data_IF_666905123033
#
_entry.id   IF_666905123033
#
_cell.length_a   1.000
_cell.length_b   1.000
_cell.length_c   1.000
_cell.angle_alpha   90.00
_cell.angle_beta   90.00
_cell.angle_gamma   90.00
#
_symmetry.space_group_name_H-M   'P 1'
#
loop_
_entity.id
_entity.type
_entity.pdbx_description
1 polymer ?
#
# COMPACT_ATOMS: atom_id res chain seq x y z
N UNK A 1 -42.11 -40.61 -6.40
CA UNK A 1 -41.79 -39.76 -5.32
C UNK A 1 -42.15 -38.78 -5.16
N UNK A 2 -42.49 -38.11 -4.08
CA UNK A 2 -43.70 -36.97 -3.94
C UNK A 2 -42.89 -35.56 -3.55
N UNK A 3 -43.94 -34.53 -3.77
CA UNK A 3 -43.14 -33.50 -3.20
C UNK A 3 -42.41 -33.19 -1.64
N UNK A 4 -43.72 -33.96 -0.98
CA UNK A 4 -43.52 -34.01 0.72
C UNK A 4 -42.81 -34.92 0.84
N UNK A 5 -41.43 -35.40 0.17
CA UNK A 5 -40.32 -36.11 0.89
C UNK A 5 -39.21 -35.36 0.04
N UNK A 6 -38.93 -34.52 -0.93
CA UNK A 6 -38.42 -33.47 -1.28
C UNK A 6 -38.38 -32.19 -0.59
N UNK A 7 -39.47 -31.86 0.12
CA UNK A 7 -39.51 -31.05 1.32
C UNK A 7 -39.04 -31.44 2.61
N UNK A 8 -39.43 -32.83 2.93
CA UNK A 8 -39.03 -33.58 4.33
C UNK A 8 -37.13 -33.64 4.13
N UNK A 9 -37.00 -33.63 3.18
CA UNK A 9 -34.97 -33.53 2.38
C UNK A 9 -34.25 -32.14 2.84
N UNK A 10 -35.03 -31.05 2.34
CA UNK A 10 -34.58 -29.87 2.25
C UNK A 10 -34.69 -29.43 3.64
N UNK A 11 -35.74 -29.51 4.74
CA UNK A 11 -35.59 -29.05 5.80
C UNK A 11 -34.80 -29.66 6.86
N UNK A 12 -34.40 -31.19 6.64
CA UNK A 12 -33.20 -31.60 6.96
C UNK A 12 -31.97 -31.06 6.55
N UNK A 13 -31.67 -30.63 5.68
CA UNK A 13 -30.35 -30.02 5.19
C UNK A 13 -30.28 -28.40 5.65
N UNK A 14 -31.34 -27.73 5.54
CA UNK A 14 -31.74 -26.54 5.89
C UNK A 14 -31.38 -26.70 8.14
N UNK A 15 -31.59 -27.68 8.21
CA UNK A 15 -31.43 -27.89 9.42
C UNK A 15 -29.88 -28.08 10.31
N UNK A 16 -29.63 -29.05 9.32
CA UNK A 16 -27.84 -29.15 9.47
C UNK A 16 -26.74 -28.40 8.84
N UNK A 17 -27.25 -27.08 8.12
CA UNK A 17 -26.59 -25.51 7.50
C UNK A 17 -26.61 -25.17 9.10
N UNK A 18 -28.04 -25.33 9.71
CA UNK A 18 -28.02 -24.07 10.39
C UNK A 18 -27.71 -24.33 12.34
N UNK A 19 -27.87 -25.82 12.38
CA UNK A 19 -26.37 -26.16 13.44
C UNK A 19 -25.19 -25.79 13.39
N UNK A 20 -24.80 -25.91 11.76
CA UNK A 20 -23.11 -26.17 11.64
C UNK A 20 -22.71 -24.29 11.82
N UNK A 21 -23.64 -23.36 11.51
CA UNK A 21 -23.32 -21.88 11.64
C UNK A 21 -23.71 -21.67 12.92
N UNK A 22 -24.51 -21.96 13.94
CA UNK A 22 -24.86 -22.08 15.08
C UNK A 22 -23.22 -22.30 16.19
N UNK A 23 -22.92 -23.75 15.44
CA UNK A 23 -21.76 -24.08 16.45
C UNK A 23 -20.52 -22.82 15.86
N UNK A 24 -20.44 -22.49 14.52
CA UNK A 24 -19.77 -21.43 14.05
C UNK A 24 -19.51 -20.19 15.08
N UNK A 25 -20.58 -19.85 15.19
CA UNK A 25 -20.74 -18.64 15.50
C UNK A 25 -20.40 -18.55 17.80
N UNK A 26 -20.56 -19.90 18.30
CA UNK A 26 -20.02 -20.31 18.97
C UNK A 26 -18.70 -20.34 19.37
N UNK A 27 -18.17 -21.13 18.38
CA UNK A 27 -16.56 -21.16 18.39
C UNK A 27 -15.72 -19.45 17.97
N UNK A 28 -16.38 -18.53 17.18
CA UNK A 28 -16.31 -17.31 17.14
C UNK A 28 -16.28 -16.20 18.52
N UNK A 29 -17.13 -16.39 19.38
CA UNK A 29 -17.58 -15.93 20.04
C UNK A 29 -16.34 -16.79 21.72
N UNK A 30 -16.50 -17.82 21.66
CA UNK A 30 -15.30 -18.61 22.41
C UNK A 30 -13.81 -17.87 22.18
N UNK A 31 -13.52 -17.79 20.83
CA UNK A 31 -12.62 -17.05 20.33
C UNK A 31 -12.08 -15.46 20.88
N UNK A 32 -13.28 -15.03 20.44
CA UNK A 32 -13.35 -13.71 20.49
C UNK A 32 -12.84 -13.24 22.20
N UNK A 33 -13.89 -13.98 23.02
CA UNK A 33 -13.58 -13.84 24.37
C UNK A 33 -11.88 -14.63 24.96
N UNK A 34 -11.49 -15.55 24.29
CA UNK A 34 -10.03 -15.66 24.41
C UNK A 34 -9.35 -14.69 24.21
N UNK A 35 -9.59 -14.21 23.28
CA UNK A 35 -8.65 -12.90 23.11
C UNK A 35 -8.85 -11.51 23.61
N UNK A 36 -9.82 -11.38 24.25
CA UNK A 36 -10.37 -10.24 24.85
C UNK A 36 -9.70 -10.33 26.35
N UNK A 37 -9.57 -11.78 27.13
CA UNK A 37 -9.18 -12.04 27.95
C UNK A 37 -7.68 -12.06 27.85
N UNK A 38 -6.90 -12.43 26.73
CA UNK A 38 -5.62 -12.27 26.78
C UNK A 38 -4.82 -11.08 26.99
N UNK A 39 -5.99 -10.14 26.11
CA UNK A 39 -5.49 -8.78 25.69
C UNK A 39 -5.86 -7.87 27.16
N UNK A 40 -6.31 -7.92 28.41
CA UNK A 40 -6.83 -7.58 29.12
C UNK A 40 -5.69 -8.40 30.10
N UNK A 41 -5.03 -9.51 30.35
CA UNK A 41 -4.07 -9.79 30.56
C UNK A 41 -2.97 -9.75 30.12
N UNK A 42 -2.36 -9.27 29.24
CA UNK A 42 -1.23 -8.61 28.63
C UNK A 42 -1.25 -6.98 29.42
N UNK A 43 -2.45 -6.66 29.22
CA UNK A 43 -2.40 -4.95 30.46
C UNK A 43 -2.38 -4.98 31.46
N UNK A 44 -2.23 -5.75 32.23
CA UNK A 44 -2.65 -6.13 33.56
C UNK A 44 -1.30 -6.48 34.29
N UNK A 45 -0.73 -7.08 33.33
CA UNK A 45 0.90 -7.35 33.85
C UNK A 45 2.01 -6.91 32.87
N UNK A 46 2.09 -5.90 32.54
CA UNK A 46 2.99 -5.01 32.04
C UNK A 46 3.25 -3.63 33.09
N UNK A 47 4.36 -3.83 33.83
CA UNK A 47 5.46 -2.64 34.66
C UNK A 47 5.19 -1.29 33.21
N UNK A 48 4.72 -0.36 33.44
CA UNK A 48 4.93 0.74 32.18
C UNK A 48 6.09 0.84 31.37
N UNK A 49 6.14 0.17 30.14
CA UNK A 49 7.63 0.21 29.53
C UNK A 49 7.14 1.58 28.33
N UNK A 50 8.40 1.86 28.05
CA UNK A 50 8.50 3.25 27.55
C UNK A 50 7.73 2.50 25.64
N UNK A 51 7.07 3.26 25.15
CA UNK A 51 6.49 3.02 23.91
C UNK A 51 7.81 2.26 22.98
N UNK A 52 7.79 0.85 22.54
CA UNK A 52 8.64 0.63 21.45
C UNK A 52 7.32 -0.41 20.85
N UNK A 53 6.16 0.21 20.15
CA UNK A 53 5.79 -0.64 19.33
C UNK A 53 6.42 -1.11 18.24
N UNK A 54 5.96 -2.52 18.49
CA UNK A 54 6.60 -3.41 17.17
C UNK A 54 5.84 -3.21 15.85
N UNK A 55 6.39 -2.18 14.88
CA UNK A 55 6.07 -1.96 13.96
C UNK A 55 5.87 -2.80 12.90
N UNK A 56 4.81 -3.70 12.73
CA UNK A 56 4.15 -4.94 11.79
C UNK A 56 4.13 -4.63 10.26
N UNK A 57 4.30 -3.68 9.75
CA UNK A 57 4.53 -3.02 8.86
C UNK A 57 5.96 -2.26 8.75
N UNK A 58 6.23 -2.53 7.60
CA UNK A 58 7.37 -1.71 6.77
C UNK A 58 6.84 -0.85 5.30
N UNK A 59 6.10 0.80 5.80
CA UNK A 59 6.28 1.95 4.67
C UNK A 59 6.94 2.18 3.71
N UNK A 60 6.21 1.63 2.65
CA UNK A 60 7.88 2.03 1.52
C UNK A 60 6.94 2.84 0.48
N UNK A 61 8.42 3.88 0.29
CA UNK A 61 8.27 5.00 -0.81
C UNK A 61 8.74 4.27 -1.92
N UNK A 62 7.75 4.18 -3.22
CA UNK A 62 8.65 3.41 -4.23
C UNK A 62 8.16 4.81 -5.57
N UNK A 63 9.29 5.41 -6.09
CA UNK A 63 9.62 6.60 -7.13
C UNK A 63 10.17 6.37 -7.91
N UNK A 64 10.31 6.90 -9.22
CA UNK A 64 11.11 7.13 -10.18
C UNK A 64 11.48 8.92 -10.22
N UNK A 65 12.37 9.29 -10.01
CA UNK A 65 12.92 10.84 -10.04
C UNK A 65 14.11 10.77 -10.81
N UNK A 66 14.05 12.24 -11.81
CA UNK A 66 15.45 12.28 -12.24
C UNK A 66 16.47 12.70 -11.16
N UNK A 67 17.91 12.96 -12.33
CA UNK A 67 18.75 14.03 -11.26
C UNK A 67 18.42 15.12 -10.55
N UNK A 68 17.78 15.78 -10.74
CA UNK A 68 17.25 17.27 -10.09
C UNK A 68 16.21 16.96 -9.62
N UNK A 69 15.46 15.82 -9.32
CA UNK A 69 14.37 14.96 -8.36
C UNK A 69 12.90 15.56 -9.17
N UNK A 70 13.16 16.06 -10.50
CA UNK A 70 11.75 15.73 -11.30
C UNK A 70 11.04 14.28 -11.11
N UNK A 71 9.32 14.48 -11.46
CA UNK A 71 8.92 13.26 -11.05
C UNK A 71 7.74 13.27 -11.68
N UNK A 72 7.11 14.23 -12.63
CA UNK A 72 6.21 14.62 -13.19
C UNK A 72 6.29 16.19 -14.02
N UNK A 73 5.34 16.10 -15.17
CA UNK A 73 5.22 17.17 -15.77
C UNK A 73 3.39 17.15 -15.83
N UNK A 74 2.66 18.37 -15.97
CA UNK A 74 1.33 18.27 -16.31
C UNK A 74 0.36 16.87 -15.76
N UNK A 75 0.37 16.42 -14.70
CA UNK A 75 -0.03 14.96 -14.29
C UNK A 75 0.39 13.92 -15.28
N UNK A 76 1.62 13.89 -15.84
CA UNK A 76 1.98 12.73 -16.91
C UNK A 76 3.33 12.55 -16.72
N UNK A 77 3.70 11.18 -16.42
CA UNK A 77 5.18 10.92 -16.59
C UNK A 77 5.93 11.40 -17.55
N UNK A 78 7.21 11.94 -17.36
CA UNK A 78 7.91 12.56 -18.14
C UNK A 78 8.82 11.77 -18.78
N UNK A 79 8.29 10.42 -19.26
CA UNK A 79 9.68 9.48 -19.75
C UNK A 79 8.95 8.02 -19.48
N UNK A 80 9.10 7.25 -20.22
CA UNK A 80 9.39 5.69 -20.68
C UNK A 80 10.07 4.72 -20.06
N UNK A 81 10.53 4.07 -19.24
CA UNK A 81 11.05 2.97 -18.77
C UNK A 81 10.32 1.87 -18.50
N UNK A 82 10.95 1.26 -19.57
CA UNK A 82 9.98 -0.17 -19.54
C UNK A 82 10.10 -1.50 -18.26
N UNK A 83 11.84 -1.22 -18.10
CA UNK A 83 11.99 -1.78 -16.82
C UNK A 83 11.46 -1.24 -15.02
N UNK A 84 11.39 0.17 -15.44
CA UNK A 84 10.86 0.58 -14.25
C UNK A 84 9.70 0.36 -14.10
N UNK A 85 8.39 0.14 -14.98
CA UNK A 85 7.44 -0.20 -14.80
C UNK A 85 7.17 -1.56 -14.31
N UNK A 86 8.04 -2.57 -15.01
CA UNK A 86 7.99 -4.00 -14.67
C UNK A 86 8.54 -4.01 -12.56
N UNK A 87 9.62 -3.60 -12.31
CA UNK A 87 10.02 -3.37 -11.65
C UNK A 87 8.97 -2.62 -10.16
N UNK A 88 8.35 -1.67 -10.56
CA UNK A 88 6.86 -1.59 -9.96
C UNK A 88 6.03 -2.30 -9.66
N UNK A 89 5.32 -2.61 -10.95
CA UNK A 89 4.44 -4.14 -11.03
C UNK A 89 5.23 -5.24 -10.29
N UNK A 90 5.99 -5.75 -9.90
CA UNK A 90 6.71 -6.56 -9.21
C UNK A 90 6.63 -6.28 -7.21
N UNK A 91 7.16 -5.46 -7.56
CA UNK A 91 7.20 -4.89 -6.18
C UNK A 91 6.10 -4.70 -5.37
N UNK A 92 4.93 -3.82 -6.12
CA UNK A 92 3.73 -3.61 -5.73
C UNK A 92 2.31 -4.15 -5.42
N UNK A 93 2.61 -5.41 -6.49
CA UNK A 93 1.72 -6.47 -6.99
C UNK A 93 1.18 -6.99 -5.63
N UNK A 94 -0.24 -7.42 -5.24
CA UNK A 94 -0.15 -7.99 -3.93
C UNK A 94 -0.58 -6.78 -2.86
N UNK A 95 0.39 -5.35 -3.00
CA UNK A 95 0.14 -5.07 -1.73
C UNK A 95 -1.16 -3.26 -2.25
N UNK A 96 -1.09 -2.93 -0.77
CA UNK A 96 -2.12 -1.40 -0.68
C UNK A 96 -1.10 -0.10 -1.14
N UNK A 97 -1.40 0.21 -2.67
CA UNK A 97 -0.45 1.36 -3.07
C UNK A 97 -1.36 3.10 -2.63
N UNK A 98 -1.12 3.59 -1.85
CA UNK A 98 -1.07 4.92 -1.81
C UNK A 98 -0.81 6.14 -2.25
N UNK A 99 -1.54 6.61 -2.74
CA UNK A 99 -1.54 7.81 -3.67
C UNK A 99 -2.79 9.16 -3.23
N UNK A 100 -2.06 10.38 -4.20
CA UNK A 100 -2.66 11.10 -4.07
C UNK A 100 -3.78 11.41 -5.17
N UNK A 101 -4.56 12.22 -4.84
CA UNK A 101 -6.18 12.19 -5.58
C UNK A 101 -5.67 12.25 -7.54
N UNK A 102 -4.42 13.54 -7.45
CA UNK A 102 -4.09 13.63 -8.99
C UNK A 102 -3.22 12.38 -9.66
N UNK A 103 -2.54 11.64 -8.63
CA UNK A 103 -1.87 10.39 -9.24
C UNK A 103 -2.80 9.25 -9.58
N UNK A 104 -4.05 9.37 -8.98
CA UNK A 104 -4.80 8.12 -9.00
C UNK A 104 -5.82 8.65 -10.88
N UNK A 105 -5.89 10.21 -11.21
CA UNK A 105 -6.51 10.50 -12.42
C UNK A 105 -5.31 10.09 -13.05
N UNK A 106 -4.15 10.21 -13.06
CA UNK A 106 -3.30 9.66 -14.23
C UNK A 106 -3.74 8.26 -14.79
N UNK A 107 -4.08 7.74 -14.31
CA UNK A 107 -4.45 6.27 -14.30
C UNK A 107 -5.40 5.60 -15.27
N UNK A 108 -5.73 5.26 -16.31
CA UNK A 108 -6.31 5.02 -17.13
C UNK A 108 -7.41 4.51 -16.78
N UNK A 109 -6.80 2.96 -15.77
CA UNK A 109 -7.86 2.38 -14.68
C UNK A 109 -6.90 1.87 -13.77
N UNK A 110 -7.65 1.35 -12.68
CA UNK A 110 -7.17 0.87 -11.52
C UNK A 110 -6.29 -0.17 -11.99
N UNK A 111 -4.87 -0.27 -11.53
CA UNK A 111 -3.90 -1.28 -11.45
C UNK A 111 -4.32 -2.59 -10.78
N UNK A 112 -4.35 -3.95 -11.84
CA UNK A 112 -4.69 -5.09 -10.95
C UNK A 112 -3.88 -5.72 -10.25
N UNK A 113 -4.52 -6.60 -9.33
CA UNK A 113 -3.96 -7.24 -8.22
C UNK A 113 -3.13 -6.05 -6.98
N UNK A 114 -3.70 -5.04 -6.92
CA UNK A 114 -3.56 -3.66 -5.88
C UNK A 114 -4.57 -3.05 -5.69
N UNK A 115 -4.67 -2.63 -4.23
CA UNK A 115 -5.92 -2.10 -3.81
C UNK A 115 -4.81 -0.61 -3.57
N UNK A 116 -5.98 0.00 -4.22
CA UNK A 116 -5.71 1.57 -4.43
C UNK A 116 -6.27 2.62 -3.01
N UNK A 117 -5.61 3.33 -2.42
CA UNK A 117 -5.93 4.15 -1.15
C UNK A 117 -5.55 5.56 -1.58
N UNK A 118 -6.40 5.95 -1.84
CA UNK A 118 -6.99 7.44 -2.75
C UNK A 118 -7.02 8.72 -1.52
N UNK A 119 -5.58 9.48 -1.15
CA UNK A 119 -6.05 10.62 -0.61
C UNK A 119 -6.55 11.84 -0.91
N UNK A 120 -7.93 12.06 -0.49
CA UNK A 120 -8.30 13.79 -1.18
C UNK A 120 -9.14 14.40 -0.15
N UNK A 121 -9.09 15.32 -0.36
CA UNK A 121 -9.82 16.73 0.41
C UNK A 121 -11.12 17.27 -0.05
N UNK A 122 -11.78 16.06 -0.86
CA UNK A 122 -12.94 16.20 -1.46
C UNK A 122 -14.23 14.73 -1.08
N UNK A 123 -15.24 14.98 -0.30
CA UNK A 123 -15.57 14.60 0.49
C UNK A 123 -16.27 13.70 -0.71
N UNK A 124 -16.90 13.98 -1.94
CA UNK A 124 -18.15 13.67 -2.57
C UNK A 124 -17.33 12.70 -3.64
N UNK A 125 -15.64 12.85 -3.85
CA UNK A 125 -15.24 12.47 -4.75
C UNK A 125 -15.68 10.61 -5.47
N UNK A 126 -15.23 10.11 -6.39
CA UNK A 126 -16.05 9.00 -6.89
C UNK A 126 -14.85 8.43 -7.66
N UNK A 127 -14.83 6.88 -7.18
CA UNK A 127 -13.64 6.05 -7.62
C UNK A 127 -14.76 4.76 -8.02
N UNK A 128 -14.02 4.10 -9.27
CA UNK A 128 -14.38 2.75 -9.23
C UNK A 128 -14.47 1.79 -8.02
N UNK A 129 -15.16 0.66 -8.16
CA UNK A 129 -15.41 -0.39 -7.14
C UNK A 129 -13.97 -1.11 -6.65
N UNK A 130 -13.23 -1.26 -5.37
CA UNK A 130 -12.61 -1.42 -4.82
C UNK A 130 -11.51 -0.62 -4.86
N UNK A 131 -11.44 0.67 -4.88
CA UNK A 131 -10.53 1.53 -4.30
C UNK A 131 -11.33 2.40 -2.69
N UNK A 132 -10.34 2.52 -2.44
CA UNK A 132 -10.31 3.29 -0.68
C UNK A 132 -10.23 4.01 -1.00
N UNK A 133 -11.11 5.61 -0.56
CA UNK A 133 -11.02 6.98 -0.52
C UNK A 133 -10.72 7.31 0.98
N UNK A 134 -9.55 8.12 1.23
CA UNK A 134 -9.41 8.80 2.65
C UNK A 134 -9.25 10.24 2.57
N UNK A 135 -9.03 10.75 3.45
CA UNK A 135 -8.97 11.96 3.70
C UNK A 135 -7.09 13.10 4.28
N UNK A 136 -6.53 11.91 5.00
CA UNK A 136 -5.17 12.36 5.27
C UNK A 136 -4.37 10.53 4.68
N UNK A 137 -3.07 11.11 5.18
CA UNK A 137 -1.89 10.10 5.06
C UNK A 137 -2.35 9.13 6.17
N UNK A 138 -2.52 9.39 7.36
CA UNK A 138 -2.83 8.81 8.07
C UNK A 138 -4.04 7.63 8.35
N UNK A 139 -4.98 8.21 7.89
CA UNK A 139 -5.92 7.08 7.26
C UNK A 139 -5.78 6.17 6.50
N UNK A 140 -4.81 6.94 5.66
CA UNK A 140 -4.21 5.81 4.12
C UNK A 140 -3.55 4.76 4.81
N UNK A 141 -2.52 4.98 5.51
CA UNK A 141 -1.94 4.10 6.69
C UNK A 141 -2.76 3.05 7.35
N UNK A 142 -3.61 4.05 8.03
CA UNK A 142 -4.40 3.35 9.36
C UNK A 142 -5.37 2.05 8.14
N UNK A 143 -6.13 2.28 6.49
CA UNK A 143 -6.93 1.64 5.98
C UNK A 143 -5.77 0.49 5.30
N UNK A 144 -4.31 0.83 5.14
CA UNK A 144 -3.36 -0.20 5.26
C UNK A 144 -2.64 -1.24 6.12
N UNK A 145 -3.24 -1.47 7.28
CA UNK A 145 -2.90 -2.01 8.69
C UNK A 145 -2.22 -3.22 8.33
N UNK A 146 -3.45 -3.96 7.64
CA UNK A 146 -3.08 -5.64 7.32
C UNK A 146 -2.32 -5.41 6.33
N UNK A 147 -1.92 -5.11 5.85
CA UNK A 147 -0.36 -4.93 4.68
C UNK A 147 0.94 -5.21 5.29
N UNK A 148 1.84 -6.09 4.97
CA UNK A 148 2.97 -5.73 6.18
C UNK A 148 3.77 -4.88 4.58
N UNK A 149 3.65 -4.39 3.65
CA UNK A 149 4.87 -3.84 3.14
C UNK A 149 3.57 -2.48 1.77
N UNK A 150 2.71 -1.65 2.63
CA UNK A 150 2.14 -0.85 2.19
C UNK A 150 3.08 0.17 0.92
N UNK A 151 2.87 0.65 -0.10
CA UNK A 151 3.79 1.67 -0.71
C UNK A 151 2.96 3.04 -1.06
N UNK A 152 3.81 3.80 -0.80
CA UNK A 152 3.34 5.43 -1.05
C UNK A 152 4.03 5.12 -2.99
N UNK A 153 2.99 5.98 -3.57
CA UNK A 153 3.15 5.86 -4.94
C UNK A 153 3.21 7.45 -5.36
N UNK A 154 3.28 8.43 -4.03
CA UNK A 154 3.43 10.07 -4.67
C UNK A 154 1.75 10.55 -4.73
N UNK A 155 1.31 11.65 -5.35
CA UNK A 155 2.84 12.70 -5.94
C UNK A 155 3.36 13.31 -4.96
N UNK A 156 4.16 14.41 -5.43
CA UNK A 156 4.80 15.60 -4.42
C UNK A 156 4.40 15.61 -3.55
N UNK A 157 3.39 15.64 -2.95
CA UNK A 157 2.77 16.50 -1.57
C UNK A 157 2.45 15.11 -0.95
N UNK A 158 1.92 13.61 -1.60
CA UNK A 158 1.99 12.73 -0.42
C UNK A 158 3.61 12.37 -0.22
N UNK A 159 4.61 12.28 -1.20
CA UNK A 159 5.74 11.51 -0.87
C UNK A 159 6.45 12.64 0.29
N UNK A 160 5.93 14.38 0.40
CA UNK A 160 6.66 15.42 1.43
C UNK A 160 6.06 15.01 2.74
N UNK A 161 5.05 14.41 2.82
CA UNK A 161 4.14 13.78 4.16
C UNK A 161 4.82 12.24 4.30
N UNK A 162 5.16 11.87 3.78
CA UNK A 162 5.49 10.27 3.86
C UNK A 162 7.01 9.99 4.10
N UNK A 163 7.95 11.06 3.77
CA UNK A 163 9.27 10.74 3.49
C UNK A 163 9.27 10.91 5.01
N UNK A 164 9.22 11.66 6.12
CA UNK A 164 9.64 11.67 7.48
C UNK A 164 9.37 10.13 8.33
N UNK A 165 8.06 9.32 7.85
CA UNK A 165 7.63 8.66 8.68
C UNK A 165 7.50 6.63 7.74
N UNK A 166 8.12 6.85 6.40
CA UNK A 166 8.55 5.96 5.97
C UNK A 166 9.34 4.89 6.24
N UNK A 167 9.75 3.72 5.99
CA UNK A 167 10.94 2.69 6.69
C UNK A 167 12.27 2.52 5.52
N UNK A 168 11.32 2.57 4.17
CA UNK A 168 12.31 2.37 2.58
C UNK A 168 11.56 3.10 1.54
N UNK A 169 13.19 3.43 1.08
CA UNK A 169 12.95 3.66 -0.27
C UNK A 169 13.32 2.91 -1.32
N UNK A 170 12.22 2.74 -2.40
CA UNK A 170 12.56 1.46 -3.36
C UNK A 170 12.87 3.08 -5.11
N UNK A 171 13.78 3.48 -5.03
CA UNK A 171 14.38 4.62 -6.22
C UNK A 171 14.52 4.28 -7.41
N UNK A 172 14.01 5.09 -8.45
CA UNK A 172 14.64 4.82 -9.64
C UNK A 172 15.36 6.14 -9.88
N UNK A 173 16.58 6.22 -10.18
CA UNK A 173 17.35 7.51 -10.56
C UNK A 173 17.43 7.30 -11.91
N UNK A 174 16.76 8.50 -12.61
CA UNK A 174 16.95 8.66 -14.08
C UNK A 174 18.08 9.87 -13.97
N UNK A 175 19.24 9.34 -14.87
CA UNK A 175 20.45 10.10 -14.86
C UNK A 175 20.34 11.22 -16.09
N UNK A 176 19.07 11.95 -16.16
CA UNK A 176 19.09 13.24 -16.61
C UNK A 176 17.64 14.22 -15.91
N UNK A 177 18.31 15.29 -16.65
CA UNK A 177 17.35 16.90 -15.72
C UNK A 177 15.96 16.86 -16.76
N UNK A 178 15.01 17.10 -16.40
CA UNK A 178 13.90 17.84 -16.48
C UNK A 178 12.86 19.36 -16.27
N UNK A 179 12.09 19.71 -16.98
CA UNK A 179 11.35 20.42 -16.43
C UNK A 179 10.34 19.69 -15.90
N UNK A 180 9.71 20.19 -14.82
CA UNK A 180 8.78 19.63 -13.91
C UNK A 180 7.97 20.20 -13.29
N UNK A 181 6.96 20.05 -13.17
CA UNK A 181 5.65 20.49 -11.73
C UNK A 181 5.77 20.02 -10.64
N UNK A 182 5.88 18.68 -10.47
CA UNK A 182 6.00 17.49 -9.54
C UNK A 182 7.81 17.24 -9.56
N UNK A 183 7.82 17.40 -7.84
CA UNK A 183 9.55 17.12 -7.51
C UNK A 183 9.68 15.92 -6.22
N UNK A 184 10.28 14.76 -6.04
CA UNK A 184 10.78 14.01 -5.22
C UNK A 184 11.48 15.32 -4.36
N UNK A 185 10.81 15.25 -2.68
CA UNK A 185 11.98 15.73 -1.53
C UNK A 185 13.13 15.28 -1.79
N UNK A 186 14.13 15.97 -1.46
CA UNK A 186 15.76 16.08 -1.14
C UNK A 186 15.62 14.98 0.35
N UNK A 187 16.40 13.65 -0.60
CA UNK A 187 17.29 12.52 0.74
C UNK A 187 18.36 12.95 1.92
N UNK A 188 18.09 12.91 3.08
CA UNK A 188 19.00 13.14 3.53
C UNK A 188 19.56 12.38 4.06
N UNK A 189 21.15 12.42 3.61
CA UNK A 189 21.96 11.34 4.02
C UNK A 189 22.13 10.87 5.53
N UNK A 190 22.28 11.40 6.20
CA UNK A 190 22.04 11.07 7.83
C UNK A 190 20.78 10.93 8.23
N UNK A 191 19.59 10.56 7.16
CA UNK A 191 18.73 10.10 7.76
C UNK A 191 18.29 8.68 7.14
N UNK A 192 19.10 8.86 5.90
CA UNK A 192 19.00 7.28 4.95
C UNK A 192 19.92 7.03 4.48
N UNK A 193 20.42 5.52 4.41
CA UNK A 193 21.63 4.81 3.89
C UNK A 193 20.72 3.99 2.81
N UNK A 194 21.65 4.18 1.71
CA UNK A 194 21.73 3.13 0.57
C UNK A 194 22.52 1.85 0.87
N UNK A 195 21.51 0.80 0.26
CA UNK A 195 21.86 -0.53 0.42
C UNK A 195 21.78 -1.28 -0.80
N UNK A 196 21.14 -0.91 -1.87
CA UNK A 196 21.24 -1.58 -3.02
C UNK A 196 21.87 -0.23 -4.13
N UNK A 197 22.07 -0.91 -5.39
CA UNK A 197 22.07 -0.04 -6.24
C UNK A 197 22.16 -0.38 -7.28
N UNK A 198 21.79 -0.34 -8.51
CA UNK A 198 21.60 -1.23 -9.57
C UNK A 198 21.54 -0.32 -10.64
N UNK A 199 22.90 -0.36 -11.60
CA UNK A 199 22.86 0.80 -13.18
C UNK A 199 22.70 0.23 -13.58
N UNK A 200 21.87 0.81 -14.94
CA UNK A 200 21.43 0.52 -16.28
C UNK A 200 21.46 1.29 -17.30
N UNK A 201 22.68 0.65 -18.48
CA UNK A 201 22.42 1.64 -19.33
C UNK A 201 21.82 2.20 -19.98
N UNK A 202 22.02 3.04 -21.03
CA UNK A 202 20.82 3.29 -22.33
C UNK A 202 20.91 1.69 -23.10
N UNK A 203 19.91 1.37 -23.47
CA UNK A 203 19.77 0.36 -24.94
C UNK A 203 18.64 0.54 -25.56
N UNK A 204 18.04 0.17 -26.70
CA UNK A 204 17.00 -0.33 -27.96
C UNK A 204 16.14 0.10 -26.88
N UNK A 205 15.66 -0.21 -25.80
CA UNK A 205 14.26 0.03 -25.14
C UNK A 205 14.33 1.05 -24.14
N UNK A 206 15.60 1.85 -24.12
CA UNK A 206 15.65 2.87 -22.97
C UNK A 206 16.63 3.79 -23.29
N UNK A 207 15.69 5.16 -23.79
CA UNK A 207 16.58 6.46 -23.75
C UNK A 207 17.06 7.24 -22.69
N UNK A 208 16.97 6.56 -21.47
CA UNK A 208 18.01 7.15 -20.30
C UNK A 208 18.60 6.17 -19.58
N UNK A 209 19.81 6.63 -19.01
CA UNK A 209 20.43 5.52 -18.29
C UNK A 209 19.83 6.04 -17.15
N UNK A 210 19.76 4.86 -16.06
CA UNK A 210 19.20 5.22 -14.65
C UNK A 210 19.64 3.97 -13.55
N UNK A 211 19.74 4.25 -12.24
CA UNK A 211 19.96 3.42 -11.15
C UNK A 211 18.50 2.56 -10.83
N UNK A 212 18.32 1.41 -10.28
CA UNK A 212 17.61 0.91 -9.12
C UNK A 212 18.38 1.25 -7.61
N UNK A 213 18.08 2.15 -6.84
CA UNK A 213 18.67 2.59 -5.47
C UNK A 213 17.34 2.15 -4.41
N UNK A 214 17.72 0.90 -3.71
CA UNK A 214 17.32 1.25 -2.58
C UNK A 214 17.53 2.08 -1.19
N UNK A 215 16.87 2.80 -0.20
CA UNK A 215 17.44 3.02 0.85
C UNK A 215 16.74 2.95 1.63
N UNK A 216 17.15 2.51 2.88
CA UNK A 216 16.59 1.97 4.45
C UNK A 216 16.97 3.35 5.25
N UNK A 217 16.07 3.88 5.93
CA UNK A 217 15.78 4.55 6.91
C UNK A 217 17.05 4.51 8.63
N UNK A 218 17.87 5.09 8.40
CA UNK A 218 18.75 4.83 10.07
C UNK A 218 18.43 4.84 11.37
#
# INVERSE_FOLDING_TARGET
>A
MGKAWEQKQLEKLVAKQQARIDTLKEGLKKEEELQAKSEVFDEMNTPKPNLKTTKNSQLTIIVAAAENNAIGKGNQLIWHLGDDLKRFKALTSGHHIIMGRKTFESFPKPLPNRTHVVITRQTDYKVPLGVIVVNSLEDAIDASRGDKQPFIIGGGEIYKQALPIADKIELTRVHESFEADAFFPEIDPKVWKETHNTFHQKDANHDYEFSFITYERM
#
